data_IF_859386653049
#
_entry.id   IF_859386653049
#
_cell.length_a   1.000
_cell.length_b   1.000
_cell.length_c   1.000
_cell.angle_alpha   90.00
_cell.angle_beta   90.00
_cell.angle_gamma   90.00
#
_symmetry.space_group_name_H-M   'P 1'
#
loop_
_entity.id
_entity.type
_entity.pdbx_description
1 polymer ?
#
# COMPACT_ATOMS: atom_id res chain seq x y z
N UNK A 1 4.44 -27.45 -8.79
CA UNK A 1 4.17 -26.43 -8.02
C UNK A 1 5.31 -25.67 -8.40
N UNK A 2 4.03 -24.10 -8.30
CA UNK A 2 5.36 -22.78 -8.19
C UNK A 2 4.62 -21.75 -7.58
N UNK A 3 5.66 -20.61 -6.94
CA UNK A 3 5.16 -19.79 -6.42
C UNK A 3 5.77 -18.64 -6.51
N UNK A 4 4.95 -17.78 -7.02
CA UNK A 4 5.27 -16.43 -7.46
C UNK A 4 4.42 -15.18 -6.92
N UNK A 5 5.75 -14.55 -6.15
CA UNK A 5 5.41 -13.71 -5.64
C UNK A 5 5.61 -12.09 -5.57
N UNK A 6 5.06 -11.04 -5.27
CA UNK A 6 5.08 -9.74 -5.76
C UNK A 6 5.06 -8.54 -4.06
N UNK A 7 6.06 -8.28 -3.81
CA UNK A 7 6.23 -7.29 -2.55
C UNK A 7 5.79 -5.72 -2.95
N UNK A 8 5.16 -5.28 -2.31
CA UNK A 8 4.60 -3.85 -2.43
C UNK A 8 3.56 -3.30 -3.09
N UNK A 9 2.82 -4.39 -3.69
CA UNK A 9 1.26 -4.40 -4.60
C UNK A 9 0.37 -5.99 -4.03
N UNK A 10 -1.13 -5.35 -4.01
CA UNK A 10 -1.85 -6.24 -4.13
C UNK A 10 -3.69 -5.51 -4.96
N UNK A 11 -4.38 -6.58 -5.18
CA UNK A 11 -5.72 -6.52 -5.49
C UNK A 11 -6.28 -4.50 -4.72
N UNK A 12 -6.04 -4.66 -3.65
CA UNK A 12 -6.28 -3.28 -2.69
C UNK A 12 -5.67 -2.00 -3.06
N UNK A 13 -4.65 -2.10 -3.86
CA UNK A 13 -3.42 -1.11 -4.07
C UNK A 13 -2.52 -1.35 -4.06
N UNK A 14 -1.30 -0.45 -3.98
CA UNK A 14 0.12 -0.28 -3.68
C UNK A 14 0.58 0.13 -1.94
N UNK A 15 1.76 -0.89 -1.54
CA UNK A 15 2.02 -0.36 -0.24
C UNK A 15 2.92 -0.88 0.28
N UNK A 16 3.85 -0.56 1.18
CA UNK A 16 5.02 -1.58 1.50
C UNK A 16 4.50 -2.59 2.32
N UNK A 17 3.58 -2.47 2.96
CA UNK A 17 2.85 -3.55 4.02
C UNK A 17 2.00 -4.31 2.93
N UNK A 18 1.90 -3.83 1.70
CA UNK A 18 1.20 -4.74 0.73
C UNK A 18 1.77 -5.86 0.32
N UNK A 19 1.08 -7.20 -0.63
CA UNK A 19 1.89 -8.47 -0.88
C UNK A 19 0.85 -9.02 -1.59
N UNK A 20 1.23 -9.66 -2.91
CA UNK A 20 0.17 -10.77 -3.67
C UNK A 20 1.07 -12.09 -3.54
N UNK A 21 0.30 -12.37 -3.70
CA UNK A 21 0.93 -14.78 -4.20
C UNK A 21 0.42 -14.90 -5.48
N UNK A 22 1.01 -15.68 -6.10
CA UNK A 22 0.28 -16.54 -7.39
C UNK A 22 1.06 -17.79 -6.94
N UNK A 23 -0.14 -18.88 -6.42
CA UNK A 23 0.34 -20.38 -6.67
C UNK A 23 -0.44 -21.33 -7.53
N UNK A 24 0.66 -22.00 -8.06
CA UNK A 24 -0.04 -22.84 -9.14
C UNK A 24 0.39 -24.51 -8.10
N UNK A 25 -0.66 -24.78 -8.07
CA UNK A 25 -1.24 -26.16 -7.56
C UNK A 25 -0.63 -26.85 -8.65
N UNK A 26 -0.40 -28.46 -8.61
CA UNK A 26 0.01 -29.77 -9.04
C UNK A 26 -1.14 -29.78 -10.39
N UNK A 27 -0.90 -30.37 -11.35
CA UNK A 27 -2.29 -30.95 -11.86
C UNK A 27 -3.04 -31.86 -11.44
N UNK A 28 -4.08 -31.65 -12.34
CA UNK A 28 -5.73 -32.19 -11.41
C UNK A 28 -5.12 -33.91 -11.06
N UNK A 29 -4.51 -34.59 -12.17
CA UNK A 29 -3.75 -36.01 -12.08
C UNK A 29 -3.31 -36.16 -10.92
N UNK A 30 -2.58 -35.25 -10.07
CA UNK A 30 -1.48 -35.68 -9.63
C UNK A 30 -2.30 -35.27 -7.94
N UNK A 31 -3.69 -34.61 -8.05
CA UNK A 31 -4.17 -34.22 -6.94
C UNK A 31 -5.80 -34.73 -6.67
N UNK A 32 -5.60 -36.35 -6.54
CA UNK A 32 -7.40 -36.37 -6.67
C UNK A 32 -7.88 -36.38 -5.44
N UNK A 33 -9.25 -36.07 -5.57
CA UNK A 33 -10.68 -36.41 -3.98
C UNK A 33 -11.10 -34.53 -3.84
N UNK A 34 -11.57 -34.62 -3.42
CA UNK A 34 -12.60 -33.34 -3.30
C UNK A 34 -11.59 -31.84 -2.73
N UNK A 35 -10.90 -33.10 -0.89
CA UNK A 35 -9.88 -31.95 -0.18
C UNK A 35 -8.51 -31.65 -1.20
N UNK A 36 -8.19 -31.94 -2.02
CA UNK A 36 -7.49 -31.73 -2.86
C UNK A 36 -7.96 -30.17 -4.01
N UNK A 37 -9.43 -30.04 -4.24
CA UNK A 37 -9.50 -29.30 -5.28
C UNK A 37 -9.09 -27.78 -4.62
N UNK A 38 -9.22 -26.76 -5.26
CA UNK A 38 -8.51 -25.25 -5.13
C UNK A 38 -9.47 -24.58 -4.02
N UNK A 39 -10.73 -24.76 -3.79
CA UNK A 39 -11.67 -24.26 -2.85
C UNK A 39 -11.47 -25.06 -1.71
N UNK A 40 -10.81 -25.96 -1.44
CA UNK A 40 -10.57 -26.94 -0.07
C UNK A 40 -9.11 -26.72 0.35
N UNK A 41 -8.17 -26.24 -0.78
CA UNK A 41 -7.02 -26.18 -0.54
C UNK A 41 -6.72 -24.69 -0.19
N UNK A 42 -7.72 -23.93 -0.38
CA UNK A 42 -7.62 -22.11 -0.02
C UNK A 42 -8.59 -22.13 1.34
N UNK A 43 -9.96 -22.99 1.62
CA UNK A 43 -9.90 -23.02 2.67
C UNK A 43 -9.56 -23.62 3.95
N UNK A 44 -8.55 -24.29 3.39
CA UNK A 44 -7.14 -24.66 4.34
C UNK A 44 -6.49 -23.89 4.94
N UNK A 45 -6.00 -22.58 3.48
CA UNK A 45 -5.16 -21.78 3.66
C UNK A 45 -5.59 -20.75 4.51
N UNK A 46 -6.85 -20.75 4.08
CA UNK A 46 -7.73 -19.30 5.02
C UNK A 46 -7.53 -19.82 6.87
N UNK A 47 -7.77 -21.21 6.82
CA UNK A 47 -7.91 -21.42 8.71
C UNK A 47 -6.36 -21.35 9.12
N UNK A 48 -5.17 -21.38 8.50
CA UNK A 48 -3.99 -21.47 8.63
C UNK A 48 -3.55 -19.76 8.68
N UNK A 49 -4.19 -19.06 7.89
CA UNK A 49 -3.57 -17.47 7.73
C UNK A 49 -4.14 -16.48 9.12
N UNK A 50 -5.58 -17.19 9.27
CA UNK A 50 -6.40 -16.56 10.47
C UNK A 50 -5.73 -16.21 12.08
N UNK A 51 -4.62 -17.38 12.07
CA UNK A 51 -3.54 -17.62 12.99
C UNK A 51 -2.52 -16.41 13.28
N UNK A 52 -2.45 -16.09 11.97
CA UNK A 52 -1.37 -14.40 12.01
C UNK A 52 -1.53 -13.44 12.54
N UNK A 53 -0.77 -12.76 13.04
CA UNK A 53 -1.49 -12.02 14.10
C UNK A 53 -0.48 -10.44 13.45
N UNK A 54 0.30 -10.52 12.90
CA UNK A 54 0.75 -9.82 12.02
C UNK A 54 0.61 -9.01 10.37
N UNK A 55 -0.30 -10.18 9.58
CA UNK A 55 -1.19 -9.39 8.54
C UNK A 55 -1.95 -10.31 8.51
N UNK A 56 -3.15 -9.59 7.75
CA UNK A 56 -4.53 -9.89 7.01
C UNK A 56 -3.79 -10.96 5.64
N UNK A 57 -4.12 -11.68 5.95
CA UNK A 57 -3.62 -13.01 4.53
C UNK A 57 -5.00 -13.64 4.11
N UNK A 58 -5.61 -13.66 2.54
CA UNK A 58 -6.90 -13.96 2.35
C UNK A 58 -6.24 -14.99 0.90
N UNK A 59 -6.52 -16.12 1.35
CA UNK A 59 -6.33 -17.19 -0.11
C UNK A 59 -7.88 -17.46 -0.72
N UNK A 60 -7.83 -17.58 -1.91
CA UNK A 60 -9.17 -17.51 -3.02
C UNK A 60 -9.14 -18.02 -3.99
N UNK A 61 -9.50 -18.87 -4.75
CA UNK A 61 -8.99 -19.62 -6.66
C UNK A 61 -9.57 -18.22 -7.27
N UNK A 62 -8.98 -17.83 -8.79
CA UNK A 62 -9.50 -16.63 -9.25
C UNK A 62 -10.89 -17.37 -9.76
N UNK A 63 -11.36 -16.06 -10.55
CA UNK A 63 -12.69 -16.93 -11.26
C UNK A 63 -12.68 -17.77 -12.75
N UNK A 64 -13.32 -18.32 -12.85
CA UNK A 64 -13.18 -19.43 -13.92
C UNK A 64 -12.95 -18.03 -15.44
N UNK A 65 -13.34 -16.88 -15.67
CA UNK A 65 -13.15 -15.95 -16.57
C UNK A 65 -12.75 -14.87 -15.11
N UNK A 66 -11.43 -14.22 -15.78
CA UNK A 66 -11.44 -13.03 -14.78
C UNK A 66 -11.73 -11.59 -15.32
N UNK A 67 -12.15 -11.23 -16.84
CA UNK A 67 -12.78 -10.32 -16.98
C UNK A 67 -14.39 -10.24 -16.14
N UNK A 68 -14.86 -11.56 -15.62
CA UNK A 68 -16.26 -11.31 -15.50
C UNK A 68 -16.29 -11.00 -13.82
N UNK A 69 -14.90 -11.45 -13.03
CA UNK A 69 -14.58 -11.00 -11.50
C UNK A 69 -14.87 -12.28 -11.02
N UNK A 70 -15.41 -11.76 -9.74
CA UNK A 70 -16.38 -13.01 -8.81
C UNK A 70 -17.56 -12.31 -8.77
N UNK A 71 -18.55 -12.51 -9.78
CA UNK A 71 -19.99 -12.20 -9.52
C UNK A 71 -20.69 -11.98 -8.57
N UNK A 72 -20.35 -13.00 -7.44
CA UNK A 72 -21.19 -13.18 -6.51
C UNK A 72 -21.31 -11.81 -5.06
N UNK A 73 -22.50 -11.39 -5.05
CA UNK A 73 -22.75 -10.35 -4.12
C UNK A 73 -23.15 -9.12 -4.61
N UNK A 74 -22.41 -8.36 -3.74
CA UNK A 74 -22.82 -6.66 -4.70
C UNK A 74 -21.34 -5.94 -4.28
N UNK A 75 -21.08 -4.52 -5.07
CA UNK A 75 -19.97 -3.79 -5.02
C UNK A 75 -20.95 -2.41 -4.52
N UNK A 76 -20.64 -1.49 -3.92
CA UNK A 76 -20.98 -0.90 -3.29
C UNK A 76 -19.77 0.77 -2.97
N UNK A 77 -20.43 1.55 -3.35
CA UNK A 77 -19.14 3.13 -3.05
C UNK A 77 -20.34 3.69 -1.68
N UNK A 78 -19.67 3.84 -0.39
CA UNK A 78 -20.22 4.81 0.51
C UNK A 78 -19.43 6.01 0.26
N UNK A 79 -19.81 7.09 0.59
CA UNK A 79 -19.53 8.61 -0.14
C UNK A 79 -19.48 9.62 1.24
N UNK A 80 -18.91 10.50 0.76
CA UNK A 80 -19.06 11.05 2.09
C UNK A 80 -19.42 12.58 0.95
N UNK A 81 -20.30 13.18 0.80
CA UNK A 81 -21.26 14.09 0.18
C UNK A 81 -21.68 15.45 1.18
N UNK A 82 -21.36 15.29 2.17
CA UNK A 82 -21.44 16.12 3.30
C UNK A 82 -19.87 16.79 3.60
N UNK A 83 -18.97 16.59 3.26
CA UNK A 83 -17.17 16.66 3.73
C UNK A 83 -17.11 16.93 5.35
N UNK A 84 -17.84 15.83 5.58
CA UNK A 84 -17.63 15.29 7.19
C UNK A 84 -16.33 15.10 7.31
N UNK A 85 -15.28 14.50 6.16
CA UNK A 85 -14.04 14.18 6.54
C UNK A 85 -14.03 12.55 6.64
N UNK A 86 -12.42 12.00 6.39
CA UNK A 86 -12.24 10.89 7.00
C UNK A 86 -12.22 10.19 7.62
N UNK A 87 -12.24 10.38 8.83
CA UNK A 87 -12.58 9.85 10.33
C UNK A 87 -14.38 9.51 9.86
N UNK A 88 -15.16 10.43 9.91
CA UNK A 88 -16.38 10.63 9.78
C UNK A 88 -17.01 9.30 8.47
N UNK A 89 -16.20 9.20 7.51
CA UNK A 89 -16.06 8.20 6.42
C UNK A 89 -16.04 6.95 6.82
N UNK A 90 -14.93 6.43 7.63
CA UNK A 90 -14.46 5.70 8.54
C UNK A 90 -15.37 5.06 9.51
N UNK A 91 -15.76 5.76 10.26
CA UNK A 91 -16.51 5.64 11.44
C UNK A 91 -17.76 5.08 10.78
N UNK A 92 -18.60 5.47 9.71
CA UNK A 92 -20.12 4.69 8.90
C UNK A 92 -19.65 4.13 7.97
N UNK A 93 -18.53 3.60 7.41
CA UNK A 93 -18.45 2.35 7.22
C UNK A 93 -17.71 1.32 8.50
N UNK A 94 -17.77 1.80 8.96
CA UNK A 94 -16.98 0.41 10.40
C UNK A 94 -18.86 0.24 10.80
N UNK A 95 -19.92 1.58 10.73
CA UNK A 95 -21.09 0.95 11.70
C UNK A 95 -21.85 -0.06 10.51
N UNK A 96 -21.30 0.52 8.91
CA UNK A 96 -22.06 -0.35 8.05
C UNK A 96 -21.93 -1.97 8.29
N UNK A 97 -20.60 -1.81 8.48
CA UNK A 97 -19.97 -3.39 8.49
C UNK A 97 -20.71 -4.18 9.89
N UNK A 98 -20.75 -3.58 10.65
CA UNK A 98 -21.28 -3.80 11.80
C UNK A 98 -22.93 -3.78 11.79
N UNK A 99 -23.47 -3.46 11.10
CA UNK A 99 -24.56 -3.33 10.88
C UNK A 99 -24.99 -5.02 9.78
N UNK A 100 -24.28 -5.16 8.71
CA UNK A 100 -24.08 -5.91 7.62
C UNK A 100 -23.88 -7.27 8.78
N UNK A 101 -22.71 -7.90 9.45
CA UNK A 101 -22.19 -8.78 10.16
C UNK A 101 -23.24 -9.35 10.48
N UNK A 102 -25.05 -8.20 11.22
CA UNK A 102 -25.82 -9.03 11.83
C UNK A 102 -26.66 -9.45 11.44
N UNK A 103 -26.79 -9.39 9.68
CA UNK A 103 -27.64 -9.97 8.94
C UNK A 103 -27.58 -10.67 8.29
N UNK A 104 -28.18 -11.71 8.73
CA UNK A 104 -28.30 -13.15 8.16
C UNK A 104 -28.01 -13.37 6.55
N UNK A 105 -28.93 -12.58 5.75
CA UNK A 105 -29.05 -12.79 4.45
C UNK A 105 -27.35 -12.27 3.92
N UNK A 106 -26.71 -11.57 4.55
CA UNK A 106 -25.17 -11.38 3.90
C UNK A 106 -24.45 -12.01 4.62
N UNK A 107 -23.27 -12.27 3.53
CA UNK A 107 -22.13 -13.26 3.75
C UNK A 107 -20.64 -12.67 3.52
N UNK A 108 -19.96 -12.48 4.12
CA UNK A 108 -18.15 -11.67 3.94
C UNK A 108 -18.53 -10.77 3.15
N UNK A 109 -19.20 -9.79 4.17
CA UNK A 109 -18.91 -8.10 3.37
C UNK A 109 -17.71 -7.43 3.80
N UNK A 110 -17.26 -7.18 3.32
CA UNK A 110 -15.94 -6.32 3.77
C UNK A 110 -15.28 -5.21 2.68
N UNK A 111 -14.73 -4.24 3.50
CA UNK A 111 -14.08 -3.14 3.02
C UNK A 111 -13.20 -3.76 1.43
N UNK A 112 -13.25 -3.06 0.55
CA UNK A 112 -12.07 -3.28 -0.97
C UNK A 112 -11.26 -1.58 -1.04
N UNK A 113 -10.72 -1.88 0.12
CA UNK A 113 -9.45 -0.72 0.53
C UNK A 113 -8.51 -1.05 0.95
N UNK A 114 -7.68 0.02 1.15
CA UNK A 114 -6.80 0.08 2.60
C UNK A 114 -7.03 0.49 3.92
N UNK A 115 -6.72 -0.51 4.51
CA UNK A 115 -7.07 0.30 6.21
C UNK A 115 -6.07 1.65 6.35
N UNK A 116 -6.53 2.11 7.04
CA UNK A 116 -5.71 3.09 8.25
C UNK A 116 -4.46 3.11 8.51
N UNK A 117 -3.21 3.21 8.31
CA UNK A 117 -2.14 2.74 8.80
C UNK A 117 -1.14 4.07 9.64
N UNK A 118 -0.29 3.69 10.76
CA UNK A 118 0.59 4.30 11.32
C UNK A 118 1.15 5.07 9.66
N UNK A 119 1.97 6.36 9.49
CA UNK A 119 2.77 7.16 8.40
C UNK A 119 3.67 7.99 9.05
N UNK A 120 4.83 7.59 8.65
CA UNK A 120 5.52 8.83 9.42
C UNK A 120 5.65 10.01 8.53
N UNK A 121 5.32 11.32 9.10
CA UNK A 121 4.79 12.35 8.06
C UNK A 121 6.20 13.22 8.56
N UNK A 122 6.85 13.68 7.10
CA UNK A 122 8.00 14.98 7.04
C UNK A 122 7.20 16.47 7.20
N UNK A 123 7.28 17.54 7.76
CA UNK A 123 7.03 18.26 7.49
C UNK A 123 7.65 19.46 7.51
N UNK A 124 7.71 20.15 6.11
CA UNK A 124 8.69 21.33 5.77
C UNK A 124 8.33 22.60 5.92
N UNK A 125 9.19 23.02 7.18
CA UNK A 125 9.28 24.47 6.64
C UNK A 125 9.50 25.48 5.97
N UNK A 126 8.80 25.33 4.71
CA UNK A 126 8.95 26.27 3.44
C UNK A 126 9.81 27.35 3.79
N UNK A 127 9.14 27.88 4.71
CA UNK A 127 9.69 29.22 4.95
C UNK A 127 11.37 29.67 5.10
N UNK A 128 11.51 28.79 6.06
CA UNK A 128 12.68 28.54 6.66
C UNK A 128 14.01 28.01 5.77
N UNK A 129 13.23 26.92 5.21
CA UNK A 129 14.00 26.74 3.86
C UNK A 129 14.41 27.28 2.75
N UNK A 130 13.74 28.01 2.40
CA UNK A 130 13.72 29.29 1.56
C UNK A 130 14.67 30.35 2.12
N UNK A 131 14.64 31.14 3.68
CA UNK A 131 15.62 31.51 3.99
C UNK A 131 17.16 30.90 3.89
N UNK A 132 17.11 29.38 4.46
CA UNK A 132 18.47 29.25 3.95
C UNK A 132 18.84 28.75 2.83
N UNK A 133 18.18 29.35 1.80
CA UNK A 133 18.70 29.39 0.12
C UNK A 133 18.30 28.10 -0.36
N UNK A 134 17.24 26.90 0.32
CA UNK A 134 17.05 26.06 -0.17
C UNK A 134 16.09 26.08 -1.53
N UNK A 135 16.14 25.48 -2.92
CA UNK A 135 14.76 25.14 -3.33
C UNK A 135 14.09 23.82 -2.73
N UNK A 136 12.82 23.86 -2.80
CA UNK A 136 12.22 22.69 -2.62
C UNK A 136 12.51 21.56 -3.35
N UNK A 137 12.63 21.74 -4.79
CA UNK A 137 12.76 20.93 -6.17
C UNK A 137 14.02 19.97 -5.66
N UNK A 138 14.83 21.04 -4.86
CA UNK A 138 15.88 19.35 -4.43
C UNK A 138 16.03 19.26 -3.11
N UNK A 139 14.83 19.80 -2.41
CA UNK A 139 14.40 19.20 -1.02
C UNK A 139 13.74 17.76 -1.59
N UNK A 140 12.73 17.53 -2.10
CA UNK A 140 11.86 17.10 -2.76
C UNK A 140 12.79 15.99 -3.34
N UNK A 141 13.56 16.17 -4.39
CA UNK A 141 14.40 15.31 -5.13
C UNK A 141 15.57 14.52 -3.89
N UNK A 142 15.64 14.93 -3.23
CA UNK A 142 16.79 13.95 -1.85
C UNK A 142 15.80 13.55 -1.42
N UNK A 143 14.66 13.50 -0.68
CA UNK A 143 13.59 12.97 0.44
C UNK A 143 13.45 11.52 -0.78
N UNK A 144 12.86 12.21 -2.27
CA UNK A 144 12.55 11.33 -3.00
C UNK A 144 13.60 9.87 -3.47
N UNK A 145 14.90 10.49 -3.87
CA UNK A 145 16.15 9.89 -3.39
C UNK A 145 16.47 8.42 -2.45
N UNK A 146 16.09 9.33 -1.46
CA UNK A 146 16.39 9.13 0.21
C UNK A 146 15.39 7.54 -0.07
N UNK A 147 14.23 8.12 0.22
CA UNK A 147 13.11 6.98 1.10
C UNK A 147 12.53 6.35 -0.40
N UNK A 148 11.79 7.00 -1.52
CA UNK A 148 11.37 6.62 -2.81
C UNK A 148 11.75 6.17 -4.11
N UNK A 149 13.35 6.09 -3.71
CA UNK A 149 13.95 6.04 -5.15
C UNK A 149 13.80 7.04 -6.29
N UNK A 150 15.00 7.38 -6.91
CA UNK A 150 15.02 8.27 -8.17
C UNK A 150 15.25 7.17 -8.96
N UNK A 151 14.36 7.20 -10.06
CA UNK A 151 14.78 6.31 -11.78
C UNK A 151 16.25 7.37 -12.05
N UNK A 152 16.74 6.73 -12.45
CA UNK A 152 18.05 7.74 -13.30
C UNK A 152 18.18 7.39 -13.96
N UNK A 153 18.25 6.03 -15.12
CA UNK A 153 18.18 5.93 -16.27
C UNK A 153 18.07 4.54 -16.67
N UNK A 154 17.51 4.14 -18.19
CA UNK A 154 17.58 2.89 -18.52
C UNK A 154 18.83 2.01 -19.16
N UNK A 155 19.20 0.70 -19.10
CA UNK A 155 20.61 0.36 -19.96
C UNK A 155 19.72 -1.43 -20.42
N UNK A 156 20.66 -1.28 -21.54
CA UNK A 156 20.07 -3.02 -22.49
C UNK A 156 21.08 -3.71 -21.54
N UNK A 157 20.56 -4.99 -21.18
CA UNK A 157 21.67 -6.14 -21.06
C UNK A 157 20.46 -7.50 -21.54
N UNK A 158 21.16 -8.30 -22.46
CA UNK A 158 20.73 -9.14 -22.67
C UNK A 158 19.91 -9.41 -23.54
N UNK A 159 19.57 -8.45 -24.61
CA UNK A 159 18.54 -7.85 -25.31
C UNK A 159 17.53 -7.47 -24.58
N UNK A 160 17.44 -6.99 -23.49
CA UNK A 160 16.04 -6.78 -22.20
C UNK A 160 16.67 -5.16 -21.61
N UNK A 161 15.55 -4.50 -22.09
CA UNK A 161 15.98 -3.02 -21.13
C UNK A 161 15.63 -3.16 -19.84
N UNK A 162 16.60 -2.86 -18.77
CA UNK A 162 16.57 -2.54 -17.24
C UNK A 162 16.58 -1.15 -16.43
N UNK A 163 15.80 -0.78 -15.92
CA UNK A 163 15.58 0.46 -15.10
C UNK A 163 17.31 0.69 -13.77
N UNK A 164 17.72 1.50 -13.83
CA UNK A 164 18.57 2.34 -12.82
C UNK A 164 17.53 3.28 -11.83
N UNK A 165 17.75 2.72 -10.73
CA UNK A 165 17.26 3.49 -9.45
C UNK A 165 17.90 3.64 -8.71
N UNK A 166 17.64 4.88 -7.82
CA UNK A 166 19.03 5.35 -6.62
C UNK A 166 18.49 5.26 -5.69
N UNK A 167 18.98 4.83 -4.24
CA UNK A 167 18.07 5.26 -3.19
C UNK A 167 19.35 4.59 -2.10
N UNK A 168 18.57 5.32 -1.41
CA UNK A 168 19.69 5.26 0.15
C UNK A 168 19.34 3.55 0.68
N UNK A 169 21.13 3.26 1.33
CA UNK A 169 20.88 2.26 1.48
C UNK A 169 20.18 2.03 3.15
N UNK A 170 19.57 0.73 3.15
CA UNK A 170 18.83 0.58 4.68
C UNK A 170 19.46 1.38 5.78
N UNK A 171 20.70 2.05 6.38
CA UNK A 171 20.78 1.99 7.54
C UNK A 171 20.60 3.99 7.59
N UNK A 172 20.51 3.96 6.51
CA UNK A 172 20.04 5.53 6.02
C UNK A 172 18.59 6.33 6.17
N UNK A 173 17.88 5.29 6.34
CA UNK A 173 16.51 5.08 6.01
C UNK A 173 15.43 4.39 6.92
N UNK A 174 16.09 3.75 7.87
CA UNK A 174 15.24 2.50 8.15
C UNK A 174 14.44 3.18 9.32
N UNK A 175 14.57 4.33 10.18
CA UNK A 175 14.21 4.31 11.59
C UNK A 175 14.02 6.07 11.41
N UNK A 176 12.90 6.94 11.86
CA UNK A 176 12.81 8.71 12.13
C UNK A 176 13.77 9.25 12.47
N UNK A 177 14.75 8.95 12.88
CA UNK A 177 15.87 9.61 13.70
C UNK A 177 17.10 9.73 12.34
N UNK A 178 16.56 8.23 11.26
CA UNK A 178 17.34 8.56 9.72
C UNK A 178 17.52 10.05 8.79
N UNK A 179 16.52 10.83 9.18
CA UNK A 179 15.87 12.05 8.40
C UNK A 179 17.22 12.98 8.88
N UNK A 180 17.97 13.34 9.94
CA UNK A 180 18.71 14.18 10.50
C UNK A 180 20.50 13.54 10.06
N UNK A 181 20.48 12.32 8.97
CA UNK A 181 21.91 11.95 8.58
C UNK A 181 21.31 12.63 7.10
N UNK A 182 20.66 13.13 6.51
CA UNK A 182 20.44 13.64 5.64
C UNK A 182 20.23 15.23 5.05
N UNK A 183 20.78 15.75 3.92
CA UNK A 183 21.72 17.55 3.80
C UNK A 183 21.10 17.57 2.30
N UNK A 184 20.63 18.81 2.24
CA UNK A 184 20.88 19.39 0.57
C UNK A 184 21.12 20.49 0.61
N UNK A 185 21.62 20.68 -0.76
CA UNK A 185 22.82 21.54 -1.13
C UNK A 185 21.91 22.77 -1.32
N UNK A 186 22.29 23.88 -0.96
CA UNK A 186 21.64 25.48 -0.76
C UNK A 186 22.31 25.98 -2.39
N UNK A 187 21.62 27.14 -2.50
CA UNK A 187 22.29 28.09 -3.74
C UNK A 187 23.35 28.75 -3.37
N UNK A 188 24.14 28.47 -2.37
CA UNK A 188 25.76 28.52 -1.45
C UNK A 188 26.54 27.64 -1.80
N UNK A 189 26.08 26.42 -2.27
CA UNK A 189 26.97 25.50 -2.47
C UNK A 189 27.13 24.82 -0.99
N UNK A 190 26.51 25.35 0.07
CA UNK A 190 26.41 24.68 1.65
C UNK A 190 25.59 23.74 1.82
N UNK A 191 25.96 22.59 2.57
CA UNK A 191 25.22 21.19 2.77
C UNK A 191 24.57 21.62 3.93
N UNK A 192 23.04 21.80 4.47
CA UNK A 192 22.31 22.00 5.01
C UNK A 192 21.03 20.53 5.47
N UNK A 193 21.42 20.59 6.71
CA UNK A 193 21.05 19.17 6.99
C UNK A 193 19.41 19.17 7.38
N UNK A 194 17.92 18.45 7.31
CA UNK A 194 16.82 18.49 7.31
C UNK A 194 16.60 18.88 8.91
N UNK A 195 16.96 18.45 9.64
CA UNK A 195 16.78 18.62 11.16
C UNK A 195 16.63 20.43 11.23
N UNK A 196 17.44 21.16 10.54
CA UNK A 196 17.39 22.75 10.14
C UNK A 196 15.99 23.52 9.92
N UNK A 197 15.04 22.54 9.00
CA UNK A 197 13.95 23.14 8.05
C UNK A 197 12.89 22.00 7.88
N UNK A 198 13.12 20.62 8.58
CA UNK A 198 12.36 19.93 8.47
C UNK A 198 12.05 18.67 10.20
N UNK A 199 10.81 18.52 10.02
CA UNK A 199 9.93 17.73 11.45
C UNK A 199 9.38 16.54 10.66
N UNK A 200 9.93 15.76 11.22
CA UNK A 200 9.48 14.18 11.40
C UNK A 200 8.11 13.92 12.74
N UNK A 201 6.71 13.57 12.34
CA UNK A 201 6.31 13.04 13.10
C UNK A 201 5.40 11.66 12.79
N UNK A 202 4.59 11.00 13.43
CA UNK A 202 4.15 9.92 13.39
C UNK A 202 2.58 10.61 13.40
N UNK A 203 1.81 9.61 12.14
CA UNK A 203 -0.02 10.35 12.07
C UNK A 203 -0.45 8.67 11.79
N UNK A 204 -1.35 9.06 12.14
CA UNK A 204 -2.33 7.55 11.19
C UNK A 204 -2.97 8.36 10.54
N UNK A 205 -3.28 7.13 9.18
CA UNK A 205 -4.31 7.86 8.30
C UNK A 205 -4.32 6.96 7.05
N UNK A 206 -5.13 6.86 5.85
CA UNK A 206 -4.91 6.35 4.73
C UNK A 206 -3.72 5.83 3.60
N UNK A 207 -2.76 5.22 3.56
CA UNK A 207 -1.92 5.11 2.36
C UNK A 207 -3.09 5.65 1.10
N UNK A 208 -4.16 5.55 0.59
CA UNK A 208 -4.65 5.53 -0.47
C UNK A 208 -5.98 6.70 -0.05
N UNK A 209 -6.44 7.93 -0.89
CA UNK A 209 -7.75 8.25 -0.29
C UNK A 209 -8.42 8.06 -2.00
N UNK A 210 -9.40 7.95 -2.10
CA UNK A 210 -10.45 7.57 -2.87
C UNK A 210 -11.54 8.42 -3.22
N UNK A 211 -12.09 8.56 -4.18
CA UNK A 211 -13.02 9.71 -4.67
C UNK A 211 -13.86 8.81 -6.06
N UNK A 212 -15.04 8.16 -5.59
CA UNK A 212 -15.90 8.00 -6.58
C UNK A 212 -17.01 9.27 -6.93
N UNK A 213 -17.09 9.33 -8.33
CA UNK A 213 -17.85 10.21 -9.09
C UNK A 213 -17.81 12.25 -8.49
N UNK A 214 -16.57 12.11 -7.91
CA UNK A 214 -15.77 13.39 -7.09
C UNK A 214 -15.91 13.65 -5.38
N UNK A 215 -16.79 12.75 -4.98
CA UNK A 215 -16.76 13.34 -3.81
C UNK A 215 -15.92 11.91 -2.63
N UNK A 216 -15.41 12.22 -1.59
CA UNK A 216 -14.45 10.84 -1.43
C UNK A 216 -15.24 10.29 -0.73
N UNK A 217 -14.86 8.65 -1.20
CA UNK A 217 -15.81 7.72 -0.96
C UNK A 217 -14.30 6.18 -0.43
N UNK A 218 -15.61 5.27 -0.35
CA UNK A 218 -14.92 4.15 0.28
C UNK A 218 -15.99 2.63 -0.23
N UNK A 219 -14.93 1.56 -0.93
CA UNK A 219 -15.76 0.22 -1.37
C UNK A 219 -15.78 -0.29 -0.21
#
# INVERSE_FOLDING_TARGET
>A
QSLFTVAGFSFSGSGQNAGIAFIRLRDWSERPGADNSVKAVAARAMAAFSKLRDAMVFAFAPPAVLELGVANGFDMYLQDRAGAGHEALMAARNQLLGMAAKDPALVAVRPNGQEDTPQFSIEVDTVHAGALGLAMADVNATLSAAWGSAYVNDFIDKGRVKRVYMQADAPFRMVPEDLDKWYVRNAQGEMVPFSMFAQGRWTFGSPRLERFNGAPAVQ
#
